data_IF_111409763297
#
_entry.id   IF_111409763297
#
_cell.length_a   1.000
_cell.length_b   1.000
_cell.length_c   1.000
_cell.angle_alpha   90.00
_cell.angle_beta   90.00
_cell.angle_gamma   90.00
#
_symmetry.space_group_name_H-M   'P 1'
#
loop_
_entity.id
_entity.type
_entity.pdbx_description
1 polymer ?
#
# COMPACT_ATOMS: atom_id res chain seq x y z
N UNK A 1 4.41 -2.81 -26.74
CA UNK A 1 5.24 -1.30 -26.06
C UNK A 1 6.37 -1.64 -25.95
N UNK A 2 6.82 -1.26 -26.53
CA UNK A 2 8.60 -1.16 -25.97
C UNK A 2 8.54 -0.61 -24.94
N UNK A 3 9.37 -0.86 -23.60
CA UNK A 3 10.21 -0.93 -22.56
C UNK A 3 11.08 0.42 -22.58
N UNK A 4 10.91 1.80 -22.01
CA UNK A 4 11.57 2.73 -21.99
C UNK A 4 13.24 2.40 -21.67
N UNK A 5 14.25 2.04 -23.33
CA UNK A 5 15.30 1.98 -22.34
C UNK A 5 16.10 2.91 -21.46
N UNK A 6 16.59 2.44 -20.22
CA UNK A 6 16.79 3.64 -19.33
C UNK A 6 15.80 4.18 -18.37
N UNK A 7 15.38 3.37 -17.47
CA UNK A 7 14.76 4.29 -16.11
C UNK A 7 15.93 4.88 -15.34
N UNK A 8 16.12 5.99 -15.36
CA UNK A 8 17.53 6.72 -14.13
C UNK A 8 17.57 5.82 -12.90
N UNK A 9 18.73 5.62 -12.05
CA UNK A 9 19.36 5.06 -11.11
C UNK A 9 18.09 5.26 -9.88
N UNK A 10 16.70 5.04 -10.20
CA UNK A 10 16.10 5.63 -8.75
C UNK A 10 15.80 4.32 -8.21
N UNK A 11 15.94 4.13 -6.68
CA UNK A 11 15.97 3.20 -6.21
C UNK A 11 14.55 2.56 -6.32
N UNK A 12 14.54 1.26 -6.35
CA UNK A 12 13.37 0.03 -6.92
C UNK A 12 12.56 0.27 -6.22
N UNK A 13 11.89 1.10 -6.49
CA UNK A 13 10.37 1.64 -5.93
C UNK A 13 9.37 0.27 -6.47
N UNK A 14 8.19 0.15 -5.46
CA UNK A 14 7.78 -1.15 -5.34
C UNK A 14 6.67 -0.82 -6.88
N UNK A 15 7.10 0.33 -7.28
CA UNK A 15 5.61 0.60 -8.29
C UNK A 15 6.59 0.12 -9.34
N UNK A 16 7.79 0.06 -9.62
CA UNK A 16 8.51 -0.27 -10.68
C UNK A 16 8.41 -2.23 -10.85
N UNK A 17 8.19 -2.93 -9.96
CA UNK A 17 8.16 -3.85 -9.53
C UNK A 17 7.01 -4.50 -9.89
N UNK A 18 6.09 -4.11 -9.71
CA UNK A 18 4.56 -3.90 -10.23
C UNK A 18 4.67 -3.82 -11.65
N UNK A 19 4.99 -2.55 -12.25
CA UNK A 19 4.98 -2.81 -13.61
C UNK A 19 5.80 -3.28 -14.32
N UNK A 20 6.49 -3.97 -14.34
CA UNK A 20 7.56 -5.08 -14.89
C UNK A 20 6.67 -6.17 -14.72
N UNK A 21 6.48 -6.84 -13.59
CA UNK A 21 5.74 -7.82 -13.93
C UNK A 21 3.89 -7.93 -14.08
N UNK A 22 3.37 -6.47 -14.45
CA UNK A 22 2.40 -6.78 -15.49
C UNK A 22 2.82 -6.72 -16.88
N UNK A 23 3.98 -5.96 -17.26
CA UNK A 23 4.59 -6.70 -18.51
C UNK A 23 4.89 -7.99 -18.90
N UNK A 24 5.16 -8.54 -18.18
CA UNK A 24 5.48 -10.01 -18.52
C UNK A 24 4.25 -11.18 -18.92
N UNK A 25 3.31 -10.32 -18.69
CA UNK A 25 1.41 -11.15 -19.30
C UNK A 25 1.47 -12.00 -18.49
N UNK A 26 1.75 -11.88 -16.87
CA UNK A 26 1.29 -13.14 -15.68
C UNK A 26 0.16 -12.54 -14.83
N UNK A 27 -0.49 -13.43 -14.48
CA UNK A 27 -1.34 -13.01 -13.35
C UNK A 27 -0.29 -12.40 -12.19
N UNK A 28 -0.83 -11.36 -11.55
CA UNK A 28 -0.10 -10.25 -10.86
C UNK A 28 -0.63 -10.66 -9.56
N UNK A 29 -0.23 -10.89 -7.74
CA UNK A 29 -0.86 -10.55 -6.96
C UNK A 29 -0.08 -9.09 -6.13
N UNK A 30 -0.09 -8.35 -5.93
CA UNK A 30 0.62 -7.12 -5.63
C UNK A 30 0.06 -6.71 -4.14
N UNK A 31 0.86 -7.24 -3.15
CA UNK A 31 0.64 -6.61 -1.55
C UNK A 31 0.49 -5.13 -1.56
N UNK A 32 -0.40 -4.85 -0.23
CA UNK A 32 -0.77 -3.53 0.10
C UNK A 32 0.33 -3.30 0.97
N UNK A 33 0.52 -1.42 0.63
CA UNK A 33 0.02 -0.84 -0.21
C UNK A 33 0.23 -0.84 -1.80
N UNK A 34 -0.32 -0.88 -2.91
CA UNK A 34 -0.33 -0.97 -4.58
C UNK A 34 1.04 0.08 -4.85
N UNK A 35 0.83 1.13 -4.24
CA UNK A 35 2.26 1.95 -4.42
C UNK A 35 2.27 3.20 -3.32
N UNK A 36 2.94 4.30 -3.68
CA UNK A 36 3.54 4.86 -2.92
C UNK A 36 2.16 6.38 -2.94
N UNK A 37 2.32 6.70 -4.30
CA UNK A 37 1.50 7.88 -4.65
C UNK A 37 0.44 7.98 -5.49
N UNK A 38 -0.30 8.85 -5.53
CA UNK A 38 -1.21 8.90 -6.58
C UNK A 38 -1.12 8.51 -8.00
N UNK A 39 -0.18 9.58 -8.86
CA UNK A 39 0.01 9.38 -9.94
C UNK A 39 0.82 7.99 -10.37
N UNK A 40 1.30 7.28 -9.54
CA UNK A 40 2.23 5.83 -9.43
C UNK A 40 1.03 5.34 -9.26
N UNK A 41 -0.21 4.90 -8.62
CA UNK A 41 -1.21 4.66 -8.60
C UNK A 41 -2.07 4.41 -9.80
N UNK A 42 -2.08 5.57 -10.54
CA UNK A 42 -3.10 6.03 -11.67
C UNK A 42 -2.18 5.13 -13.28
N UNK A 43 -0.81 4.97 -13.20
CA UNK A 43 0.27 4.77 -14.24
C UNK A 43 -0.38 2.96 -14.21
N UNK A 44 -0.10 2.27 -12.50
CA UNK A 44 -0.22 0.67 -12.22
C UNK A 44 -1.83 0.58 -12.87
N UNK A 45 -2.57 1.44 -12.64
CA UNK A 45 -4.21 1.19 -12.97
C UNK A 45 -4.40 0.90 -14.35
N UNK A 46 -3.92 1.71 -15.46
CA UNK A 46 -3.64 1.64 -16.47
C UNK A 46 -3.42 0.71 -17.23
N UNK A 47 -1.85 0.36 -16.84
CA UNK A 47 -0.65 -0.69 -17.13
C UNK A 47 -1.58 -2.24 -16.19
N UNK A 48 -2.43 -2.45 -15.39
CA UNK A 48 -3.24 -3.63 -14.97
C UNK A 48 -4.60 -3.91 -16.04
N UNK A 49 -5.00 -2.55 -16.56
CA UNK A 49 -6.31 -2.82 -17.93
C UNK A 49 -5.95 -3.36 -18.88
N UNK A 50 -4.72 -2.93 -19.12
CA UNK A 50 -3.81 -3.20 -20.36
C UNK A 50 -2.94 -5.02 -20.79
N UNK A 51 -3.28 -5.16 -19.19
CA UNK A 51 -2.39 -6.63 -19.27
C UNK A 51 -3.22 -7.79 -19.31
N UNK A 52 -4.49 -7.45 -19.51
CA UNK A 52 -5.46 -8.73 -20.19
C UNK A 52 -4.78 -9.75 -19.22
N UNK A 53 -4.66 -9.86 -17.63
CA UNK A 53 -4.28 -10.60 -16.56
C UNK A 53 -5.13 -9.92 -15.58
N UNK A 54 -5.52 -11.41 -14.49
CA UNK A 54 -5.88 -10.85 -13.10
C UNK A 54 -4.74 -10.41 -12.53
N UNK A 55 -5.07 -9.34 -12.28
CA UNK A 55 -4.19 -8.27 -11.13
C UNK A 55 -4.94 -7.56 -9.68
N UNK A 56 -4.08 -8.13 -8.97
CA UNK A 56 -5.44 -8.03 -7.30
C UNK A 56 -4.29 -7.97 -6.93
N UNK A 57 -4.52 -6.80 -5.57
CA UNK A 57 -4.19 -6.46 -4.46
C UNK A 57 -4.52 -6.92 -3.40
N UNK A 58 -3.69 -7.53 -2.29
CA UNK A 58 -3.89 -8.12 -1.44
C UNK A 58 -4.67 -7.74 -0.08
N UNK A 59 -5.67 -7.61 -0.44
CA UNK A 59 -6.86 -6.56 0.37
C UNK A 59 -7.62 -8.47 0.87
N UNK A 60 -6.61 -9.05 1.45
CA UNK A 60 -7.48 -10.56 1.66
C UNK A 60 -8.40 -10.70 2.45
N UNK A 61 -8.57 -9.46 3.29
CA UNK A 61 -9.96 -9.58 4.37
C UNK A 61 -11.22 -9.45 3.28
N UNK A 62 -11.12 -8.97 2.07
CA UNK A 62 -12.48 -8.55 1.79
C UNK A 62 -13.12 -9.87 1.33
N UNK A 63 -12.45 -10.93 1.23
CA UNK A 63 -12.51 -12.31 0.74
C UNK A 63 -12.62 -13.43 1.86
N UNK A 64 -12.85 -12.68 2.90
CA UNK A 64 -13.37 -13.32 3.87
C UNK A 64 -14.92 -13.69 4.02
N UNK A 65 -15.24 -14.85 4.46
CA UNK A 65 -16.96 -15.38 4.26
C UNK A 65 -18.02 -14.28 5.56
N UNK A 66 -16.83 -13.98 6.34
CA UNK A 66 -18.07 -12.42 7.26
C UNK A 66 -18.17 -11.22 6.05
N UNK A 67 -17.03 -10.97 5.50
CA UNK A 67 -17.01 -10.09 4.90
C UNK A 67 -18.03 -9.82 3.26
N UNK A 68 -17.87 -10.93 3.13
CA UNK A 68 -19.20 -11.15 2.02
C UNK A 68 -20.90 -10.91 2.28
N UNK A 69 -20.70 -11.85 3.72
CA UNK A 69 -22.12 -11.67 3.87
C UNK A 69 -22.56 -10.33 4.77
N UNK A 70 -21.19 -9.73 5.29
CA UNK A 70 -21.48 -8.28 5.14
C UNK A 70 -21.92 -7.37 4.02
N UNK A 71 -21.41 -8.19 3.11
CA UNK A 71 -21.70 -6.93 1.72
C UNK A 71 -22.82 -7.45 1.01
N UNK A 72 -23.30 -8.43 1.17
CA UNK A 72 -24.65 -9.14 1.13
C UNK A 72 -25.64 -8.66 1.67
N UNK A 73 -25.91 -8.24 3.48
CA UNK A 73 -26.83 -7.58 3.96
C UNK A 73 -26.65 -6.13 3.74
N UNK A 74 -25.48 -5.47 3.32
CA UNK A 74 -25.14 -4.34 2.89
C UNK A 74 -26.30 -4.05 1.72
N UNK A 75 -25.76 -4.66 0.37
CA UNK A 75 -26.85 -4.92 -0.94
C UNK A 75 -28.42 -4.73 -0.51
N UNK A 76 -28.38 -5.72 0.57
CA UNK A 76 -30.51 -5.88 0.82
C UNK A 76 -30.93 -4.61 1.45
N UNK A 77 -30.28 -3.75 1.92
CA UNK A 77 -30.83 -3.17 3.08
C UNK A 77 -31.62 -1.90 2.11
N UNK A 78 -32.84 -1.89 2.92
CA UNK A 78 -34.12 -0.55 2.54
C UNK A 78 -33.72 0.74 2.87
N UNK A 79 -33.21 1.49 1.82
CA UNK A 79 -33.14 2.70 2.45
C UNK A 79 -31.93 3.72 2.47
N UNK A 80 -30.79 2.50 1.92
CA UNK A 80 -29.27 2.45 1.89
C UNK A 80 -28.55 2.74 3.47
N UNK A 81 -27.42 3.43 2.91
CA UNK A 81 -26.30 3.72 4.38
C UNK A 81 -26.66 5.32 4.74
N UNK A 82 -27.62 5.31 5.59
CA UNK A 82 -27.42 6.66 6.73
C UNK A 82 -25.89 6.71 7.49
N UNK A 83 -25.17 5.70 8.15
CA UNK A 83 -24.08 5.99 8.88
C UNK A 83 -22.93 5.24 8.63
N UNK A 84 -22.17 5.24 8.24
CA UNK A 84 -20.52 4.29 8.26
C UNK A 84 -19.43 4.89 9.00
N UNK A 85 -19.29 3.50 10.58
CA UNK A 85 -18.45 4.04 11.33
C UNK A 85 -16.96 3.14 11.30
N UNK A 86 -15.61 3.43 11.04
CA UNK A 86 -14.29 2.68 10.89
C UNK A 86 -13.87 2.81 12.21
N UNK A 87 -13.66 1.84 12.99
CA UNK A 87 -12.64 2.30 14.35
C UNK A 87 -11.32 1.11 13.64
N UNK A 88 -10.21 1.58 13.68
CA UNK A 88 -9.03 1.18 13.72
C UNK A 88 -7.97 1.61 14.56
N UNK A 89 -7.01 0.53 15.46
CA UNK A 89 -6.34 0.46 16.38
C UNK A 89 -4.83 0.37 15.56
N UNK A 90 -3.90 1.97 15.31
CA UNK A 90 -3.13 1.46 14.22
C UNK A 90 -1.51 2.39 15.45
N UNK A 91 -0.82 1.71 15.04
CA UNK A 91 0.27 2.12 15.39
C UNK A 91 1.77 1.69 15.41
N UNK A 92 2.93 1.92 15.68
CA UNK A 92 4.45 1.14 15.37
C UNK A 92 3.82 -0.21 15.58
N UNK A 93 4.34 -1.24 15.36
CA UNK A 93 3.97 -2.74 15.72
C UNK A 93 5.13 -3.27 16.31
N UNK A 94 6.04 -2.30 17.09
CA UNK A 94 6.84 -2.26 18.63
C UNK A 94 5.47 -2.26 19.41
N UNK A 95 5.30 -1.22 19.64
CA UNK A 95 3.72 -1.20 20.50
C UNK A 95 2.95 -2.06 21.42
N UNK A 96 2.72 -3.31 19.61
CA UNK A 96 1.67 -4.38 20.63
C UNK A 96 2.53 -5.00 20.43
N UNK A 97 3.53 -5.61 20.34
CA UNK A 97 5.17 -7.00 20.04
C UNK A 97 5.47 -6.69 21.29
N UNK A 98 6.42 -5.69 21.58
CA UNK A 98 6.97 -5.37 22.75
C UNK A 98 6.59 -6.03 23.90
N UNK A 99 5.33 -5.57 24.83
CA UNK A 99 5.11 -6.21 25.94
C UNK A 99 4.61 -7.31 25.59
N UNK A 100 4.44 -8.21 24.60
CA UNK A 100 3.75 -9.68 24.75
C UNK A 100 4.99 -10.81 24.19
N UNK A 101 6.12 -10.58 23.62
CA UNK A 101 6.87 -10.95 22.74
C UNK A 101 8.09 -10.70 23.02
N UNK A 102 8.94 -11.23 23.64
CA UNK A 102 10.50 -10.97 23.54
C UNK A 102 10.94 -10.59 21.89
N UNK A 103 11.28 -9.79 21.34
CA UNK A 103 11.77 -9.20 19.61
C UNK A 103 13.02 -9.35 19.86
N UNK A 104 13.87 -10.29 19.48
CA UNK A 104 15.00 -10.15 18.89
C UNK A 104 15.60 -9.44 17.39
N UNK A 105 16.00 -8.20 17.42
CA UNK A 105 16.25 -7.20 16.09
C UNK A 105 17.69 -7.31 15.77
N UNK A 106 18.59 -7.45 14.49
CA UNK A 106 19.58 -7.60 14.15
C UNK A 106 20.50 -5.80 14.12
N UNK A 107 21.37 -5.38 14.72
CA UNK A 107 21.69 -4.63 14.19
C UNK A 107 22.91 -4.05 13.05
N UNK A 108 22.70 -5.01 11.48
CA UNK A 108 23.20 -4.89 10.72
C UNK A 108 22.70 -3.75 9.09
N UNK A 109 21.72 -3.40 10.31
CA UNK A 109 21.47 -1.77 9.51
C UNK A 109 21.75 -0.59 9.96
N UNK A 110 22.68 0.59 9.61
CA UNK A 110 22.78 1.53 9.68
C UNK A 110 21.60 2.45 10.03
N UNK A 111 21.27 3.25 11.02
CA UNK A 111 20.50 4.31 11.03
C UNK A 111 19.73 4.73 10.77
N UNK A 112 21.51 5.89 9.66
CA UNK A 112 21.06 6.86 9.25
C UNK A 112 20.70 6.26 8.00
N UNK A 113 20.60 5.10 7.00
CA UNK A 113 20.07 4.56 5.73
C UNK A 113 18.54 4.41 6.41
N UNK A 114 18.09 4.21 7.25
CA UNK A 114 16.70 3.99 8.33
C UNK A 114 16.25 5.92 7.74
N UNK A 115 16.90 6.54 8.41
CA UNK A 115 16.60 7.58 8.67
C UNK A 115 16.25 8.44 6.56
N UNK A 116 17.22 8.20 5.85
CA UNK A 116 17.33 8.52 5.02
C UNK A 116 15.82 7.79 4.35
N UNK A 117 15.95 6.76 4.30
CA UNK A 117 14.70 6.16 3.60
C UNK A 117 13.51 6.55 3.56
N UNK A 118 13.45 6.91 5.50
CA UNK A 118 12.27 7.55 5.64
C UNK A 118 11.74 8.88 5.12
N UNK A 119 13.19 9.74 5.39
CA UNK A 119 12.89 11.16 4.47
C UNK A 119 12.32 10.92 2.97
N UNK A 120 13.29 10.16 2.56
CA UNK A 120 12.94 10.03 0.52
C UNK A 120 11.73 10.06 0.54
N UNK A 121 10.80 8.62 1.47
CA UNK A 121 9.71 7.93 1.13
C UNK A 121 8.30 9.52 1.98
N UNK A 122 8.78 10.16 2.84
CA UNK A 122 7.99 11.18 3.49
C UNK A 122 8.06 12.80 2.31
N UNK A 123 9.31 12.99 1.81
CA UNK A 123 9.25 13.77 0.96
C UNK A 123 8.64 13.91 -0.35
N UNK A 124 7.94 12.52 -0.86
CA UNK A 124 6.92 11.86 -1.63
C UNK A 124 5.81 12.62 -1.25
N UNK A 125 5.11 13.74 -1.49
CA UNK A 125 4.06 14.40 -1.74
C UNK A 125 2.64 13.29 -1.84
N UNK A 126 1.70 12.76 -0.96
CA UNK A 126 0.76 12.16 -1.09
C UNK A 126 -0.41 12.19 -0.57
N UNK A 127 -1.16 12.60 -0.66
CA UNK A 127 -2.40 13.65 -0.01
C UNK A 127 -2.28 14.90 -0.29
N UNK A 128 -1.19 15.29 -0.94
CA UNK A 128 -1.45 16.92 -1.59
C UNK A 128 -0.66 18.15 -0.24
N UNK A 129 -0.12 17.35 0.54
CA UNK A 129 0.44 17.85 1.66
C UNK A 129 1.88 17.41 2.26
N UNK A 130 3.02 17.61 2.48
CA UNK A 130 3.72 16.97 3.42
C UNK A 130 4.04 17.58 4.76
N UNK A 131 2.61 18.22 5.27
CA UNK A 131 2.73 19.00 6.29
C UNK A 131 1.29 18.37 7.19
N UNK A 132 1.48 18.83 8.80
CA UNK A 132 0.18 18.51 9.23
C UNK A 132 -0.36 17.21 9.23
N UNK A 133 -1.88 16.74 9.75
CA UNK A 133 -2.51 15.85 10.31
C UNK A 133 -2.34 15.03 8.77
N UNK A 134 -2.65 15.50 8.04
CA UNK A 134 -2.74 14.46 6.57
C UNK A 134 -1.33 13.36 5.99
N UNK A 135 -0.11 14.60 6.52
CA UNK A 135 0.91 13.64 6.64
C UNK A 135 1.66 12.83 7.68
N UNK A 136 1.46 13.18 8.86
CA UNK A 136 0.84 11.93 9.89
C UNK A 136 0.61 10.80 9.69
N UNK A 137 -0.89 10.84 9.35
CA UNK A 137 -1.67 9.59 9.07
C UNK A 137 -0.86 9.08 7.83
N UNK A 138 -0.64 9.82 6.69
CA UNK A 138 -0.36 9.16 5.84
C UNK A 138 1.16 7.95 5.78
N UNK A 139 1.84 8.60 7.27
CA UNK A 139 3.06 8.11 7.15
C UNK A 139 2.91 6.79 8.15
N UNK A 140 1.97 7.00 8.98
CA UNK A 140 1.90 6.07 10.01
C UNK A 140 1.22 4.93 9.17
N UNK A 141 0.36 5.15 8.08
CA UNK A 141 -0.66 3.91 7.57
C UNK A 141 0.51 3.06 6.65
N UNK A 142 1.94 4.05 6.27
CA UNK A 142 2.60 3.40 5.45
C UNK A 142 3.85 2.76 6.10
N UNK A 143 3.83 3.15 7.37
CA UNK A 143 4.95 2.45 8.40
C UNK A 143 6.06 3.51 7.96
N UNK A 144 5.85 4.62 7.83
CA UNK A 144 7.00 5.65 8.07
C UNK A 144 7.02 6.11 8.91
#
# INVERSE_FOLDING_TARGET
MSMPSSLPAHQPCTHDMHWHALGTGRHVLIEKPMCMTLPEANELGAAACDAARVVQIGYMRRHTPTFEKARQLVDAMAGGINMARVRAIIGPNSTFLTPTTAVISGEDMPSDMLDEATEALATRSVAGTTEGPRAFVHKLLLGL
#
